data_IF_754677637762
#
_entry.id   IF_754677637762
#
_cell.length_a   1.000
_cell.length_b   1.000
_cell.length_c   1.000
_cell.angle_alpha   90.00
_cell.angle_beta   90.00
_cell.angle_gamma   90.00
#
_symmetry.space_group_name_H-M   'P 1'
#
loop_
_entity.id
_entity.type
_entity.pdbx_description
1 polymer ?
#
# COMPACT_ATOMS: atom_id res chain seq x y z
N UNK A 1 17.15 57.59 15.68
CA UNK A 1 16.43 56.28 16.19
C UNK A 1 17.05 55.24 16.03
N UNK A 2 17.02 54.15 16.42
CA UNK A 2 17.48 52.50 16.41
C UNK A 2 16.43 51.99 15.23
N UNK A 3 16.46 51.41 14.40
CA UNK A 3 15.49 51.00 13.81
C UNK A 3 15.58 49.40 14.61
N UNK A 4 14.49 49.09 15.23
CA UNK A 4 14.00 48.00 15.77
C UNK A 4 14.37 46.69 15.05
N UNK A 5 15.12 45.75 15.16
CA UNK A 5 15.83 44.40 14.35
C UNK A 5 14.37 43.81 15.06
N UNK A 6 14.10 42.24 13.95
CA UNK A 6 13.43 41.55 14.65
C UNK A 6 13.58 40.50 15.61
N UNK A 7 15.25 40.58 15.78
CA UNK A 7 15.73 39.72 16.82
C UNK A 7 15.72 40.79 18.05
N UNK A 8 15.86 41.93 18.19
CA UNK A 8 15.57 42.95 19.48
C UNK A 8 14.38 42.49 19.93
N UNK A 9 12.98 42.20 19.64
CA UNK A 9 11.78 42.43 19.71
C UNK A 9 11.77 40.66 21.30
N UNK A 10 10.97 41.18 22.18
CA UNK A 10 10.52 40.11 22.82
C UNK A 10 10.11 38.75 22.67
N UNK A 11 10.53 37.15 22.95
CA UNK A 11 10.38 36.24 22.48
C UNK A 11 9.04 36.49 21.83
N UNK A 12 8.14 36.37 22.71
CA UNK A 12 5.98 36.15 22.75
C UNK A 12 5.61 37.43 21.34
N UNK A 13 6.16 38.09 21.01
CA UNK A 13 6.49 39.62 19.83
C UNK A 13 6.70 38.12 19.22
N UNK A 14 8.00 38.17 18.48
CA UNK A 14 8.50 37.43 17.53
C UNK A 14 7.74 36.17 17.23
N UNK A 15 7.38 35.28 18.82
CA UNK A 15 6.57 34.37 18.12
C UNK A 15 5.60 34.46 17.79
N UNK A 16 4.83 35.43 17.79
CA UNK A 16 3.52 35.54 17.42
C UNK A 16 3.57 36.04 15.68
N UNK A 17 4.64 37.15 15.41
CA UNK A 17 4.91 37.34 14.18
C UNK A 17 5.42 36.01 12.90
N UNK A 18 6.00 34.91 14.07
CA UNK A 18 6.65 33.40 13.40
C UNK A 18 5.08 33.07 12.78
N UNK A 19 4.52 32.80 13.87
CA UNK A 19 3.26 31.94 13.80
C UNK A 19 2.15 32.75 12.20
N UNK A 20 2.12 34.15 12.63
CA UNK A 20 1.16 34.73 11.24
C UNK A 20 2.31 34.47 9.67
N UNK A 21 3.50 34.58 9.89
CA UNK A 21 4.59 34.74 8.43
C UNK A 21 4.36 32.93 8.21
N UNK A 22 4.29 31.86 9.05
CA UNK A 22 4.20 30.71 8.68
C UNK A 22 3.00 29.88 8.23
N UNK A 23 2.09 30.55 8.86
CA UNK A 23 0.84 29.89 8.92
C UNK A 23 0.25 30.38 7.68
N UNK A 24 -0.33 29.74 6.79
CA UNK A 24 -1.15 29.60 5.00
C UNK A 24 -2.13 29.40 5.41
N UNK A 25 -3.34 29.53 4.95
CA UNK A 25 -4.55 29.62 4.22
C UNK A 25 -4.92 28.59 3.93
N UNK A 26 -5.70 27.72 3.92
CA UNK A 26 -5.68 25.96 3.15
C UNK A 26 -4.66 25.37 3.65
N UNK A 27 -3.55 26.07 4.13
CA UNK A 27 -2.36 25.02 4.42
C UNK A 27 -1.34 24.44 3.03
N UNK A 28 -0.85 23.18 3.31
CA UNK A 28 -0.13 23.20 2.17
C UNK A 28 -0.71 21.42 1.70
N UNK A 29 -0.54 21.76 0.51
CA UNK A 29 -0.85 20.35 -0.89
C UNK A 29 0.54 19.83 -1.15
N UNK A 30 0.66 18.63 -1.21
CA UNK A 30 1.82 17.99 -1.56
C UNK A 30 1.36 17.71 -3.15
N UNK A 31 2.32 18.68 -3.91
CA UNK A 31 1.95 17.82 -5.35
C UNK A 31 2.94 16.69 -5.60
N UNK A 32 2.09 15.38 -6.02
CA UNK A 32 2.71 14.18 -6.41
C UNK A 32 4.09 13.87 -7.70
N UNK A 33 3.34 14.76 -8.49
CA UNK A 33 4.31 15.26 -10.20
C UNK A 33 5.50 16.28 -9.52
N UNK A 34 5.59 16.76 -8.83
CA UNK A 34 7.03 17.80 -8.13
C UNK A 34 7.43 17.08 -7.33
N UNK A 35 7.03 16.17 -6.65
CA UNK A 35 7.30 16.03 -5.01
C UNK A 35 7.46 17.09 -4.43
N UNK A 36 6.87 17.93 -4.58
CA UNK A 36 6.96 19.27 -3.82
C UNK A 36 5.26 19.52 -2.90
N UNK A 37 5.79 20.48 -1.34
CA UNK A 37 4.85 21.18 -1.13
C UNK A 37 4.97 22.31 -1.76
N UNK A 38 2.98 22.95 -1.84
CA UNK A 38 3.07 24.21 -2.08
C UNK A 38 2.02 24.47 -1.46
N UNK A 39 1.62 25.95 -1.53
CA UNK A 39 0.60 26.41 -0.78
C UNK A 39 -1.20 26.00 -1.46
N UNK A 40 -1.72 26.30 -1.07
CA UNK A 40 -3.66 25.74 -1.57
C UNK A 40 -4.04 26.07 -2.76
N UNK A 41 -3.07 27.25 -3.08
CA UNK A 41 -3.48 28.07 -4.27
C UNK A 41 -1.89 28.00 -5.35
N UNK A 42 -1.17 27.22 -4.81
CA UNK A 42 -0.29 26.55 -5.89
C UNK A 42 1.39 26.89 -5.85
N UNK A 43 1.03 28.45 -5.12
CA UNK A 43 2.23 28.88 -5.04
C UNK A 43 3.54 28.20 -4.33
N UNK A 44 4.87 28.43 -4.55
CA UNK A 44 6.01 28.43 -3.62
C UNK A 44 5.84 28.72 -2.06
N UNK A 45 6.26 27.93 -1.11
CA UNK A 45 6.21 28.31 0.48
C UNK A 45 7.41 29.20 0.45
N UNK A 46 6.75 30.34 1.04
CA UNK A 46 7.91 31.24 1.52
C UNK A 46 8.66 30.58 2.53
N UNK A 47 10.32 30.45 2.39
CA UNK A 47 11.12 30.22 3.37
C UNK A 47 11.95 31.28 3.90
N UNK A 48 11.60 32.58 3.25
CA UNK A 48 12.84 33.87 3.31
C UNK A 48 13.01 34.16 4.87
N UNK A 49 12.09 34.29 5.67
CA UNK A 49 12.62 34.83 6.88
C UNK A 49 13.32 33.87 7.59
N UNK A 50 12.91 32.40 7.40
CA UNK A 50 14.27 31.42 8.09
C UNK A 50 15.46 31.30 7.76
N UNK A 51 16.16 31.93 6.50
CA UNK A 51 17.15 31.99 5.91
C UNK A 51 17.70 33.47 6.17
N UNK A 52 17.12 33.99 6.89
CA UNK A 52 17.46 35.80 7.64
C UNK A 52 18.76 35.35 8.02
N UNK A 53 19.09 34.70 9.34
CA UNK A 53 19.68 34.36 10.21
C UNK A 53 19.71 32.73 10.84
N UNK A 54 20.74 32.19 11.52
CA UNK A 54 20.76 31.07 12.18
C UNK A 54 19.87 30.82 13.70
N UNK A 55 19.76 32.36 14.23
CA UNK A 55 18.97 32.31 15.28
C UNK A 55 17.10 32.19 14.69
N UNK A 56 16.99 33.13 14.10
CA UNK A 56 15.52 32.58 13.08
C UNK A 56 15.04 31.24 13.01
N UNK A 57 16.27 30.56 12.48
CA UNK A 57 16.13 29.72 11.37
C UNK A 57 16.04 28.79 12.84
N UNK A 58 16.70 28.63 13.57
CA UNK A 58 16.04 27.25 14.91
C UNK A 58 15.12 27.89 15.71
N UNK A 59 15.12 28.71 16.24
CA UNK A 59 13.14 29.42 16.20
C UNK A 59 11.72 29.05 15.49
N UNK A 60 12.12 28.78 14.61
CA UNK A 60 11.21 28.47 13.53
C UNK A 60 11.30 27.27 12.95
N UNK A 61 12.30 26.50 13.18
CA UNK A 61 12.11 25.42 11.81
C UNK A 61 11.38 24.61 11.74
N UNK A 62 10.07 24.48 13.05
CA UNK A 62 9.30 23.61 13.22
C UNK A 62 8.22 24.14 13.19
N UNK A 63 7.46 25.38 12.75
CA UNK A 63 6.20 26.17 12.57
C UNK A 63 5.34 26.24 11.45
N UNK A 64 6.33 25.50 10.06
CA UNK A 64 6.12 25.42 8.87
C UNK A 64 4.92 23.69 9.26
N UNK A 65 5.40 22.85 9.31
CA UNK A 65 4.76 21.63 9.68
C UNK A 65 3.97 21.96 10.84
N UNK A 66 4.15 22.37 12.49
CA UNK A 66 2.89 22.42 13.74
C UNK A 66 2.00 23.61 13.13
N UNK A 67 2.47 24.25 12.39
CA UNK A 67 1.17 25.19 12.19
C UNK A 67 0.16 24.71 10.97
N UNK A 68 0.51 24.05 10.08
CA UNK A 68 -0.14 24.21 8.68
C UNK A 68 -0.45 22.26 8.55
N UNK A 69 -1.34 22.22 8.12
CA UNK A 69 -2.03 21.06 7.87
C UNK A 69 -1.46 20.47 6.01
N UNK A 70 -1.04 19.34 5.83
CA UNK A 70 -0.69 19.15 4.68
C UNK A 70 -1.75 18.13 4.03
N UNK A 71 -2.33 18.49 3.15
CA UNK A 71 -3.27 17.45 2.47
C UNK A 71 -2.42 16.95 0.94
N UNK A 72 -2.88 15.62 0.85
CA UNK A 72 -2.79 14.45 -0.09
C UNK A 72 -3.75 14.30 -0.75
N UNK A 73 -3.58 14.16 -2.08
CA UNK A 73 -4.73 13.47 -3.02
C UNK A 73 -3.95 12.34 -3.49
N UNK A 74 -5.22 11.68 -4.48
CA UNK A 74 -4.82 10.43 -5.72
C UNK A 74 -4.03 10.82 -6.17
N UNK A 75 -2.53 9.98 -6.56
CA UNK A 75 -1.67 10.30 -7.75
C UNK A 75 -2.51 9.52 -8.71
N UNK A 76 -2.40 10.29 -9.67
CA UNK A 76 -2.74 9.88 -11.25
C UNK A 76 -2.02 10.71 -12.30
N UNK A 77 -1.81 9.63 -13.01
CA UNK A 77 -0.92 10.64 -14.21
C UNK A 77 -0.99 9.53 -15.38
N UNK A 78 -0.93 10.10 -16.90
CA UNK A 78 -1.17 9.10 -17.92
C UNK A 78 -0.47 7.88 -18.34
N UNK A 79 0.99 8.71 -17.66
CA UNK A 79 2.19 7.48 -17.66
C UNK A 79 2.37 6.27 -16.21
N UNK A 80 1.72 6.87 -15.16
CA UNK A 80 1.91 5.86 -13.93
C UNK A 80 -0.03 5.21 -14.09
N UNK A 81 -0.45 5.80 -14.72
CA UNK A 81 -1.74 5.01 -14.81
C UNK A 81 -1.89 3.33 -14.88
N UNK A 82 -1.15 2.82 -15.98
CA UNK A 82 -1.01 1.43 -16.62
C UNK A 82 -0.58 0.90 -14.47
N UNK A 83 0.52 1.53 -14.39
CA UNK A 83 1.70 0.54 -13.36
C UNK A 83 0.54 0.50 -12.00
N UNK A 84 -0.51 1.78 -12.13
CA UNK A 84 -1.01 1.65 -10.95
C UNK A 84 -2.45 0.73 -10.77
N UNK A 85 -2.57 0.48 -11.98
CA UNK A 85 -3.17 -0.99 -12.76
C UNK A 85 -2.98 -2.22 -12.47
N UNK A 86 -1.77 -2.13 -12.39
CA UNK A 86 -0.85 -3.48 -12.90
C UNK A 86 -0.65 -3.99 -11.47
N UNK A 87 -0.16 -2.62 -10.32
CA UNK A 87 -0.34 -2.76 -8.85
C UNK A 87 -1.48 -3.48 -8.27
N UNK A 88 -2.34 -2.93 -8.17
CA UNK A 88 -3.45 -2.87 -7.89
C UNK A 88 -4.22 -5.17 -8.12
N UNK A 89 -3.80 -5.20 -9.61
CA UNK A 89 -3.73 -6.72 -10.01
C UNK A 89 -3.13 -7.59 -9.44
N UNK A 90 -1.91 -7.09 -9.37
CA UNK A 90 -0.83 -8.22 -8.61
C UNK A 90 -0.92 -8.12 -7.28
N UNK A 91 -0.92 -7.21 -6.64
CA UNK A 91 -1.24 -7.18 -5.20
C UNK A 91 -3.16 -8.16 -4.58
N UNK A 92 -3.85 -7.81 -5.38
CA UNK A 92 -4.85 -8.69 -5.70
C UNK A 92 -4.71 -10.25 -5.84
N UNK A 93 -3.80 -10.26 -6.63
CA UNK A 93 -3.25 -11.80 -7.16
C UNK A 93 -2.79 -12.60 -5.69
N UNK A 94 -1.94 -11.67 -5.61
CA UNK A 94 -0.32 -12.23 -4.53
C UNK A 94 -1.56 -12.62 -3.10
N UNK A 95 -2.30 -11.88 -2.86
CA UNK A 95 -3.49 -11.90 -1.90
C UNK A 95 -4.16 -13.42 -1.73
N UNK A 96 -4.78 -13.49 -2.89
CA UNK A 96 -5.96 -14.64 -3.62
C UNK A 96 -5.23 -15.54 -3.02
N UNK A 97 -3.64 -16.09 -3.82
CA UNK A 97 -2.85 -16.68 -4.16
C UNK A 97 -2.16 -17.25 -2.88
N UNK A 98 -1.64 -16.35 -1.93
CA UNK A 98 -1.45 -16.84 -0.58
C UNK A 98 -2.58 -17.77 0.20
N UNK A 99 -3.69 -17.08 -0.06
CA UNK A 99 -4.82 -18.13 0.67
C UNK A 99 -5.08 -19.19 -0.16
N UNK A 100 -5.00 -19.59 -1.34
CA UNK A 100 -4.94 -20.58 -2.13
C UNK A 100 -3.90 -21.68 -1.69
N UNK A 101 -2.86 -21.23 -1.24
CA UNK A 101 -1.78 -22.17 -0.62
C UNK A 101 -1.85 -22.38 0.82
N UNK A 102 -2.07 -21.53 1.54
CA UNK A 102 -2.84 -21.85 2.97
C UNK A 102 -3.92 -22.93 2.81
N UNK A 103 -5.43 -23.22 2.16
CA UNK A 103 -6.01 -24.21 1.80
C UNK A 103 -5.04 -25.15 1.78
N UNK A 104 -4.21 -25.48 0.89
CA UNK A 104 -4.12 -26.53 0.21
C UNK A 104 -3.16 -27.05 1.28
N UNK A 105 -2.20 -26.47 1.85
CA UNK A 105 -0.72 -26.73 2.98
C UNK A 105 -1.86 -27.32 4.47
N UNK A 106 -2.65 -26.40 4.73
CA UNK A 106 -3.53 -27.09 6.02
C UNK A 106 -4.65 -28.05 5.34
N UNK A 107 -4.73 -28.46 4.71
CA UNK A 107 -5.84 -29.12 4.23
C UNK A 107 -7.39 -29.24 5.06
N UNK A 108 -8.01 -30.04 4.68
CA UNK A 108 -9.38 -30.16 5.03
C UNK A 108 -10.03 -28.86 6.66
N UNK A 109 -8.82 -28.98 7.39
CA UNK A 109 -9.29 -28.59 8.58
C UNK A 109 -7.59 -27.73 9.18
N UNK A 110 -7.93 -26.61 9.87
CA UNK A 110 -7.34 -25.75 10.11
C UNK A 110 -6.79 -26.53 11.54
N UNK A 111 -4.66 -26.76 11.41
CA UNK A 111 -4.31 -26.87 12.65
C UNK A 111 -4.51 -26.34 13.70
N UNK A 112 -4.19 -27.19 14.88
CA UNK A 112 -4.13 -26.98 16.31
C UNK A 112 -3.36 -25.54 16.76
N UNK A 113 -2.11 -26.03 16.14
CA UNK A 113 -0.91 -24.96 16.25
C UNK A 113 -1.09 -23.87 14.92
N UNK A 114 -1.84 -23.80 14.14
CA UNK A 114 -2.25 -22.20 13.44
C UNK A 114 -3.62 -21.61 14.11
N UNK A 115 -4.11 -22.38 14.75
CA UNK A 115 -5.38 -21.82 14.72
C UNK A 115 -4.86 -21.08 16.28
N UNK A 116 -4.04 -21.82 17.40
CA UNK A 116 -3.19 -21.20 18.80
C UNK A 116 -2.96 -19.80 18.45
N UNK A 117 -1.42 -19.81 17.07
CA UNK A 117 -0.94 -18.93 16.68
C UNK A 117 -1.89 -17.15 16.18
N UNK A 118 -2.91 -17.88 15.42
CA UNK A 118 -3.70 -16.87 14.65
C UNK A 118 -4.43 -16.54 16.07
N UNK A 119 -4.81 -17.30 17.06
CA UNK A 119 -6.01 -16.69 18.17
C UNK A 119 -5.50 -16.20 19.15
N UNK A 120 -3.99 -16.11 19.65
CA UNK A 120 -3.24 -15.49 20.31
C UNK A 120 -2.84 -13.59 19.27
N UNK A 121 -2.73 -13.78 17.93
CA UNK A 121 -2.49 -12.48 17.27
C UNK A 121 -3.54 -12.15 16.97
N UNK A 122 -4.60 -12.16 16.67
CA UNK A 122 -6.09 -11.99 15.83
C UNK A 122 -7.45 -12.43 16.56
N UNK A 123 -7.48 -12.55 17.66
CA UNK A 123 -8.65 -13.59 18.52
C UNK A 123 -9.96 -12.76 18.08
N UNK A 124 -10.16 -11.62 17.87
CA UNK A 124 -11.81 -11.06 17.25
C UNK A 124 -11.87 -11.38 15.59
N UNK A 125 -10.80 -12.00 14.39
CA UNK A 125 -10.79 -12.53 13.51
C UNK A 125 -10.93 -14.66 13.50
N UNK A 126 -10.32 -14.94 14.00
CA UNK A 126 -9.71 -16.12 13.69
C UNK A 126 -11.00 -16.92 13.95
N UNK A 127 -12.46 -16.81 14.53
CA UNK A 127 -13.49 -17.97 14.30
C UNK A 127 -14.36 -17.50 12.48
N UNK A 128 -14.18 -16.36 12.34
CA UNK A 128 -14.78 -16.12 10.80
C UNK A 128 -13.58 -16.79 10.00
N UNK A 129 -12.15 -16.33 10.29
CA UNK A 129 -11.50 -16.68 9.36
C UNK A 129 -10.97 -18.14 9.24
N UNK A 130 -10.98 -19.19 10.40
CA UNK A 130 -10.62 -20.70 10.46
C UNK A 130 -12.10 -21.13 9.64
N UNK A 131 -12.80 -20.78 9.70
CA UNK A 131 -14.28 -21.14 9.17
C UNK A 131 -14.42 -20.63 7.29
N UNK A 132 -13.54 -19.84 7.37
CA UNK A 132 -14.08 -19.70 5.31
C UNK A 132 -12.39 -20.15 4.71
N UNK A 133 -11.50 -20.22 5.54
CA UNK A 133 -10.37 -21.05 4.81
C UNK A 133 -11.47 -23.02 4.88
N UNK A 134 -11.18 -23.38 5.87
CA UNK A 134 -12.05 -24.83 5.99
C UNK A 134 -13.33 -24.73 4.31
N UNK A 135 -14.23 -23.83 4.19
CA UNK A 135 -15.45 -23.73 3.83
C UNK A 135 -14.75 -23.33 2.05
N UNK A 136 -13.40 -22.63 1.94
CA UNK A 136 -12.63 -22.36 0.91
C UNK A 136 -12.04 -23.70 0.04
N UNK A 137 -11.96 -24.34 1.39
CA UNK A 137 -11.12 -25.68 0.62
C UNK A 137 -11.90 -26.81 0.46
N UNK A 138 -13.36 -27.29 0.86
CA UNK A 138 -14.15 -27.76 0.42
C UNK A 138 -14.71 -27.57 -0.69
N UNK A 139 -14.69 -26.65 -0.62
CA UNK A 139 -15.18 -25.87 -2.14
C UNK A 139 -14.82 -25.91 -3.28
N UNK A 140 -13.53 -25.89 -3.20
CA UNK A 140 -12.31 -25.43 -4.51
C UNK A 140 -11.64 -26.63 -4.65
N UNK A 141 -10.80 -27.32 -3.43
CA UNK A 141 -9.84 -28.04 -3.47
C UNK A 141 -10.02 -30.06 -2.98
N UNK A 142 -11.19 -29.99 -2.32
CA UNK A 142 -11.60 -31.19 -2.32
C UNK A 142 -11.62 -32.59 -2.96
N UNK A 143 -11.89 -32.45 -4.08
CA UNK A 143 -12.07 -32.91 -5.29
C UNK A 143 -10.54 -33.31 -5.60
N UNK A 144 -10.17 -32.18 -6.12
CA UNK A 144 -8.87 -32.16 -6.84
C UNK A 144 -7.92 -31.03 -6.03
N UNK A 145 -7.40 -31.19 -5.15
CA UNK A 145 -6.46 -30.31 -4.26
C UNK A 145 -5.10 -29.81 -5.71
N UNK A 146 -5.32 -28.70 -6.71
CA UNK A 146 -4.31 -28.45 -7.06
C UNK A 146 -4.67 -26.93 -7.10
N UNK A 147 -3.63 -25.77 -7.01
CA UNK A 147 -3.09 -24.85 -7.21
C UNK A 147 -4.03 -24.02 -8.12
N UNK A 148 -4.41 -24.63 -9.20
CA UNK A 148 -4.70 -24.24 -10.94
C UNK A 148 -5.88 -24.10 -10.38
N UNK A 149 -6.74 -24.97 -9.87
CA UNK A 149 -8.03 -24.59 -9.71
C UNK A 149 -8.42 -23.84 -8.46
N UNK A 150 -7.42 -22.46 -8.11
CA UNK A 150 -7.98 -21.72 -6.96
C UNK A 150 -7.84 -20.71 -7.26
N UNK A 151 -8.49 -19.75 -6.29
CA UNK A 151 -9.54 -18.61 -6.88
C UNK A 151 -8.17 -17.50 -7.52
N UNK A 152 -7.10 -17.73 -7.37
CA UNK A 152 -6.00 -16.78 -8.06
C UNK A 152 -6.10 -17.24 -9.86
N UNK A 153 -6.19 -18.02 -10.14
CA UNK A 153 -6.06 -18.69 -11.53
C UNK A 153 -7.28 -18.49 -12.05
N UNK A 154 -8.21 -18.30 -11.27
CA UNK A 154 -9.38 -18.04 -11.56
C UNK A 154 -9.58 -16.64 -11.93
N UNK A 155 -9.04 -15.24 -11.25
CA UNK A 155 -9.10 -14.18 -11.12
C UNK A 155 -8.10 -13.94 -12.11
N UNK A 156 -6.82 -14.43 -12.52
CA UNK A 156 -6.00 -14.13 -13.96
C UNK A 156 -6.81 -14.69 -15.18
N UNK A 157 -7.83 -15.73 -15.42
CA UNK A 157 -8.60 -16.75 -16.54
C UNK A 157 -9.70 -15.22 -16.76
N UNK A 158 -10.32 -15.08 -15.38
CA UNK A 158 -11.31 -13.99 -15.29
C UNK A 158 -10.82 -12.40 -16.45
N UNK A 159 -9.95 -11.88 -15.59
CA UNK A 159 -8.59 -10.51 -15.99
C UNK A 159 -8.33 -10.93 -17.24
N UNK A 160 -8.62 -11.78 -17.98
CA UNK A 160 -8.24 -12.09 -19.30
C UNK A 160 -9.57 -12.32 -20.32
N UNK A 161 -10.68 -12.21 -19.91
CA UNK A 161 -11.63 -12.10 -20.30
C UNK A 161 -12.71 -10.91 -20.51
N UNK A 162 -12.74 -9.63 -20.02
CA UNK A 162 -13.62 -8.78 -19.65
C UNK A 162 -13.10 -7.71 -19.15
N UNK A 163 -14.42 -6.54 -19.04
CA UNK A 163 -14.01 -5.17 -19.01
C UNK A 163 -14.19 -4.89 -17.40
N UNK A 164 -14.47 -6.20 -16.64
CA UNK A 164 -14.73 -6.48 -15.28
C UNK A 164 -13.28 -6.55 -14.51
N UNK A 165 -12.04 -6.07 -15.10
CA UNK A 165 -10.83 -5.76 -14.07
C UNK A 165 -11.18 -4.56 -13.79
N UNK A 166 -11.96 -3.49 -13.81
CA UNK A 166 -12.48 -2.72 -12.85
C UNK A 166 -13.90 -2.64 -11.90
N UNK A 167 -14.33 -4.25 -12.16
CA UNK A 167 -15.30 -4.22 -11.22
C UNK A 167 -14.87 -4.94 -9.91
N UNK A 168 -13.97 -4.20 -9.08
CA UNK A 168 -13.29 -4.66 -7.54
C UNK A 168 -13.49 -6.14 -7.43
N UNK A 169 -13.90 -7.35 -8.33
CA UNK A 169 -13.74 -8.82 -7.86
C UNK A 169 -12.86 -9.05 -7.01
N UNK A 170 -12.14 -9.06 -7.49
CA UNK A 170 -10.19 -8.68 -6.41
C UNK A 170 -10.46 -8.05 -4.96
N UNK A 171 -10.98 -7.36 -4.86
CA UNK A 171 -11.53 -6.39 -3.79
C UNK A 171 -12.76 -7.06 -3.20
N UNK A 172 -13.69 -7.27 -3.73
CA UNK A 172 -15.08 -7.68 -3.51
C UNK A 172 -14.41 -9.66 -2.19
N UNK A 173 -13.60 -10.00 -3.08
CA UNK A 173 -12.51 -11.20 -2.55
C UNK A 173 -12.04 -11.29 -1.81
N UNK A 174 -11.29 -9.90 -0.65
CA UNK A 174 -10.45 -9.72 -0.32
C UNK A 174 -11.69 -9.18 1.15
N UNK A 175 -12.34 -8.72 1.16
CA UNK A 175 -13.58 -7.85 1.81
C UNK A 175 -13.97 -8.93 2.55
N UNK A 176 -14.51 -10.30 1.68
CA UNK A 176 -15.02 -11.14 2.80
C UNK A 176 -14.54 -11.74 3.80
N UNK A 177 -12.55 -11.56 3.29
CA UNK A 177 -12.38 -11.87 5.30
C UNK A 177 -12.23 -11.36 6.13
N UNK A 178 -13.48 -10.25 5.97
CA UNK A 178 -13.36 -8.98 7.04
C UNK A 178 -13.59 -8.14 6.77
N UNK A 179 -14.53 -7.28 8.19
CA UNK A 179 -14.70 -5.90 7.86
C UNK A 179 -13.21 -4.76 7.86
N UNK A 180 -12.36 -5.03 8.00
CA UNK A 180 -11.22 -4.70 7.85
C UNK A 180 -10.33 -5.42 6.94
N UNK A 181 -10.49 -4.96 5.61
CA UNK A 181 -9.01 -5.56 4.81
C UNK A 181 -7.50 -5.23 5.09
N UNK A 182 -7.26 -4.01 5.89
CA UNK A 182 -5.62 -4.71 6.47
C UNK A 182 -5.69 -5.48 7.24
N UNK A 183 -6.20 -5.90 8.19
CA UNK A 183 -6.27 -7.01 8.98
C UNK A 183 -6.24 -8.39 7.93
N UNK A 184 -6.95 -8.44 7.39
CA UNK A 184 -7.36 -9.52 6.60
C UNK A 184 -6.10 -9.78 5.86
N UNK A 185 -5.30 -9.00 5.30
CA UNK A 185 -4.21 -9.31 4.73
C UNK A 185 -3.28 -9.86 5.38
N UNK A 186 -3.00 -8.83 6.29
CA UNK A 186 -1.89 -9.41 7.65
C UNK A 186 -1.84 -10.71 8.25
N UNK A 187 -3.50 -10.94 8.26
CA UNK A 187 -3.53 -12.34 8.61
C UNK A 187 -3.24 -13.28 7.98
N UNK A 188 -3.56 -13.08 6.59
CA UNK A 188 -3.62 -14.00 5.21
C UNK A 188 -1.91 -14.17 5.15
N UNK A 189 -1.08 -12.92 5.54
CA UNK A 189 0.31 -13.02 5.50
C UNK A 189 1.19 -13.91 6.41
N UNK A 190 0.61 -13.66 8.18
CA UNK A 190 1.07 -14.68 8.69
C UNK A 190 1.10 -15.42 8.54
N UNK A 191 -0.87 -16.43 8.30
CA UNK A 191 -0.81 -17.95 8.45
C UNK A 191 -0.40 -18.40 7.04
N UNK A 192 0.33 -17.73 6.08
CA UNK A 192 0.88 -18.27 4.76
C UNK A 192 2.55 -18.33 5.30
N UNK A 193 3.17 -17.65 6.12
CA UNK A 193 4.37 -17.65 6.27
C UNK A 193 4.12 -18.60 7.70
N UNK A 194 3.46 -18.53 8.92
CA UNK A 194 3.56 -20.01 9.84
C UNK A 194 3.22 -21.24 9.12
N UNK A 195 2.54 -21.75 7.80
CA UNK A 195 3.07 -22.94 7.47
C UNK A 195 3.85 -22.78 6.38
N UNK A 196 3.83 -21.93 5.86
CA UNK A 196 5.63 -22.02 4.75
C UNK A 196 6.28 -22.21 5.79
N UNK A 197 6.88 -21.63 6.81
CA UNK A 197 8.04 -21.97 7.35
C UNK A 197 7.90 -23.48 8.23
N UNK A 198 6.79 -24.33 7.70
CA UNK A 198 6.98 -25.82 8.46
C UNK A 198 6.43 -26.63 7.19
N UNK A 199 6.06 -26.03 6.40
CA UNK A 199 5.56 -27.48 5.12
C UNK A 199 6.65 -26.91 4.18
N UNK A 200 8.11 -26.70 4.17
CA UNK A 200 8.54 -26.05 3.27
C UNK A 200 8.86 -26.97 2.02
N UNK A 201 8.83 -27.95 1.78
CA UNK A 201 8.98 -28.69 0.51
C UNK A 201 7.41 -29.04 -0.13
N UNK A 202 6.52 -28.94 0.68
CA UNK A 202 5.05 -28.93 0.14
C UNK A 202 4.80 -27.32 -0.78
N UNK A 203 4.91 -26.79 -0.01
CA UNK A 203 5.20 -25.16 -0.24
C UNK A 203 5.89 -24.61 -2.12
N UNK A 204 7.17 -25.82 -1.99
CA UNK A 204 7.99 -25.53 -2.94
C UNK A 204 7.17 -26.20 -4.44
N UNK A 205 7.13 -27.40 -3.88
CA UNK A 205 5.89 -28.35 -4.89
C UNK A 205 4.67 -27.66 -5.69
N UNK A 206 4.03 -26.94 -4.38
CA UNK A 206 2.79 -25.76 -5.44
C UNK A 206 3.23 -24.76 -5.45
N UNK A 207 4.30 -23.94 -5.62
CA UNK A 207 4.85 -23.05 -6.13
C UNK A 207 5.41 -23.57 -7.51
N UNK A 208 5.94 -24.37 -7.44
CA UNK A 208 6.23 -25.04 -8.93
C UNK A 208 5.34 -25.36 -9.85
N UNK A 209 4.33 -26.18 -9.25
CA UNK A 209 2.88 -26.14 -9.85
C UNK A 209 2.69 -25.37 -10.48
N UNK A 210 2.02 -23.75 -9.80
CA UNK A 210 1.56 -22.67 -10.04
C UNK A 210 2.67 -21.87 -11.71
N UNK A 211 4.43 -21.94 -11.00
CA UNK A 211 4.81 -21.58 -11.85
C UNK A 211 6.12 -22.09 -11.81
N UNK A 212 6.07 -22.78 -13.13
CA UNK A 212 6.95 -24.39 -13.72
C UNK A 212 8.17 -23.41 -14.10
N UNK A 213 9.65 -23.81 -13.37
CA UNK A 213 10.29 -23.15 -13.58
C UNK A 213 10.76 -22.65 -12.16
N UNK A 214 10.39 -22.47 -10.85
CA UNK A 214 10.48 -21.53 -9.70
C UNK A 214 11.32 -22.38 -9.08
N UNK A 215 12.45 -22.56 -9.70
CA UNK A 215 13.66 -23.60 -8.99
C UNK A 215 14.35 -23.36 -7.29
N UNK A 216 13.83 -23.34 -6.37
CA UNK A 216 14.62 -23.11 -4.68
C UNK A 216 15.86 -22.59 -4.81
N UNK A 217 16.55 -22.35 -5.94
CA UNK A 217 17.72 -21.43 -5.60
C UNK A 217 17.72 -20.09 -5.77
N UNK A 218 16.33 -19.58 -6.27
CA UNK A 218 16.19 -18.19 -5.88
C UNK A 218 15.57 -18.39 -4.62
N UNK A 219 16.15 -17.30 -3.66
CA UNK A 219 16.06 -17.36 -1.81
C UNK A 219 14.45 -17.11 -1.42
N UNK A 220 13.49 -18.55 -1.09
CA UNK A 220 11.84 -18.64 -0.76
C UNK A 220 12.16 -17.39 0.24
N UNK A 221 12.66 -16.34 1.19
CA UNK A 221 12.41 -15.39 1.53
C UNK A 221 11.74 -14.43 0.65
N UNK A 222 12.15 -14.24 -0.66
CA UNK A 222 11.55 -13.17 -1.96
C UNK A 222 9.95 -13.41 -1.91
N UNK A 223 9.60 -14.68 -1.64
CA UNK A 223 8.08 -15.30 -1.79
C UNK A 223 7.31 -14.82 -0.24
N UNK A 224 7.89 -15.03 0.84
CA UNK A 224 7.20 -14.87 2.20
C UNK A 224 7.15 -13.13 2.24
N UNK A 225 8.67 -12.27 1.31
CA UNK A 225 8.98 -10.94 1.40
C UNK A 225 8.26 -10.46 0.03
N UNK A 226 7.70 -11.21 -0.58
CA UNK A 226 6.76 -10.97 -2.10
C UNK A 226 5.04 -10.11 -1.54
N UNK A 227 5.26 -9.15 -1.19
CA UNK A 227 4.30 -8.29 -0.29
C UNK A 227 4.11 -6.84 -1.73
N UNK A 228 2.67 -6.78 -2.21
CA UNK A 228 2.64 -5.51 -3.03
C UNK A 228 1.48 -4.98 -1.85
N UNK A 229 1.91 -3.86 -0.87
CA UNK A 229 1.12 -3.29 -0.07
C UNK A 229 0.08 -2.60 -1.15
N UNK A 230 -1.44 -2.45 -0.62
CA UNK A 230 -1.87 -1.66 -1.62
C UNK A 230 -2.05 -0.25 -1.35
N UNK A 231 -0.89 0.28 -0.11
CA UNK A 231 -0.78 1.76 -0.26
C UNK A 231 1.15 2.17 -0.57
N UNK A 232 0.98 1.07 -1.00
CA UNK A 232 2.87 1.32 -1.24
C UNK A 232 2.85 1.89 -2.88
N UNK A 233 3.61 2.55 -3.22
CA UNK A 233 3.96 3.27 -5.03
C UNK A 233 5.70 2.75 -5.00
N UNK A 234 5.14 1.05 -5.53
CA UNK A 234 6.68 0.30 -6.20
C UNK A 234 7.20 1.22 -7.76
N UNK A 235 8.03 0.80 -7.33
CA UNK A 235 9.36 0.95 -8.73
C UNK A 235 8.36 0.53 -10.24
N UNK A 236 8.26 1.01 -11.41
CA UNK A 236 8.15 0.07 -12.38
C UNK A 236 9.25 -0.80 -12.22
N UNK A 237 10.70 -1.23 -12.20
CA UNK A 237 11.55 -2.02 -12.09
C UNK A 237 10.76 -3.13 -11.35
N UNK A 238 10.47 -2.79 -9.94
CA UNK A 238 9.31 -4.23 -8.78
C UNK A 238 8.43 -4.68 -9.84
N UNK A 239 7.38 -3.70 -10.04
CA UNK A 239 6.33 -4.14 -10.55
C UNK A 239 6.33 -4.94 -11.80
N UNK A 240 7.73 -4.71 -12.84
CA UNK A 240 8.25 -5.60 -13.81
C UNK A 240 8.35 -6.75 -13.53
N UNK A 241 9.54 -6.95 -12.41
CA UNK A 241 10.14 -7.93 -11.90
C UNK A 241 9.38 -9.00 -10.94
N UNK A 242 8.10 -8.56 -10.29
CA UNK A 242 6.33 -9.29 -9.98
C UNK A 242 6.07 -9.66 -10.93
N UNK A 243 5.75 -8.96 -11.80
CA UNK A 243 4.68 -9.36 -12.81
C UNK A 243 5.29 -10.43 -13.95
N UNK A 244 6.50 -10.26 -13.96
CA UNK A 244 7.30 -11.47 -14.71
C UNK A 244 7.62 -12.64 -14.07
N UNK A 245 7.78 -12.73 -13.23
CA UNK A 245 7.62 -14.18 -11.98
C UNK A 245 6.26 -14.48 -11.82
N UNK A 246 5.04 -13.29 -12.06
CA UNK A 246 3.97 -14.28 -11.46
C UNK A 246 3.47 -14.49 -13.59
N UNK A 247 3.84 -14.89 -13.90
CA UNK A 247 3.83 -15.01 -15.87
C UNK A 247 2.38 -13.99 -15.96
N UNK A 248 2.45 -12.49 -15.98
CA UNK A 248 1.43 -11.56 -16.10
C UNK A 248 1.34 -11.19 -17.26
N UNK A 249 1.97 -11.55 -17.97
CA UNK A 249 2.14 -10.48 -19.74
C UNK A 249 1.21 -10.43 -20.12
N UNK A 250 0.11 -11.35 -20.22
CA UNK A 250 -1.51 -11.38 -21.15
C UNK A 250 -2.04 -9.68 -20.25
N UNK A 251 -2.11 -10.36 -19.12
CA UNK A 251 -3.25 -9.00 -18.09
C UNK A 251 -2.11 -7.72 -18.02
N UNK A 252 -0.82 -8.14 -18.56
CA UNK A 252 -0.01 -6.29 -18.24
C UNK A 252 0.02 -5.69 -19.85
N UNK A 253 -0.39 -6.62 -21.09
CA UNK A 253 -0.45 -5.93 -22.07
C UNK A 253 -1.91 -5.57 -22.18
N UNK A 254 -2.82 -5.84 -21.18
CA UNK A 254 -4.67 -5.52 -21.63
C UNK A 254 -4.31 -4.60 -20.49
N UNK A 255 -3.94 -4.43 -19.68
CA UNK A 255 -4.10 -2.57 -18.61
C UNK A 255 -3.38 -1.86 -19.08
N UNK A 256 -2.13 -2.26 -20.08
CA UNK A 256 -1.61 -0.99 -20.55
C UNK A 256 -2.14 -0.40 -21.47
N UNK A 257 -2.64 -1.03 -22.52
CA UNK A 257 -3.31 -1.00 -23.97
C UNK A 257 -4.89 -0.28 -23.41
N UNK A 258 -5.29 -0.65 -22.23
CA UNK A 258 -6.98 -0.25 -21.53
C UNK A 258 -7.07 1.09 -21.63
N UNK A 259 -8.01 1.37 -22.68
CA UNK A 259 -8.15 3.01 -23.25
C UNK A 259 -9.53 3.70 -22.72
N UNK A 260 -10.78 2.78 -22.71
CA UNK A 260 -11.91 2.77 -22.65
C UNK A 260 -11.92 4.00 -21.58
N UNK A 261 -12.97 4.92 -22.11
CA UNK A 261 -13.18 6.17 -21.31
C UNK A 261 -13.36 6.66 -20.08
N UNK A 262 -12.95 7.85 -19.51
CA UNK A 262 -13.37 8.51 -18.33
C UNK A 262 -13.58 7.68 -17.12
N UNK A 263 -14.10 6.32 -16.73
CA UNK A 263 -14.34 5.68 -15.35
C UNK A 263 -13.22 4.68 -15.04
N UNK A 264 -12.41 4.52 -15.93
CA UNK A 264 -11.28 3.71 -15.40
C UNK A 264 -9.56 4.36 -15.49
N UNK A 265 -9.74 5.08 -14.27
CA UNK A 265 -8.64 5.45 -13.83
C UNK A 265 -8.28 4.57 -12.55
N UNK A 266 -7.42 3.77 -12.82
CA UNK A 266 -5.99 3.62 -11.86
C UNK A 266 -5.27 4.34 -11.35
N UNK A 267 -5.30 4.91 -10.22
CA UNK A 267 -4.43 5.77 -9.26
C UNK A 267 -3.87 5.07 -8.10
N UNK A 268 -2.81 5.25 -7.78
CA UNK A 268 -2.44 5.55 -6.25
C UNK A 268 -3.50 5.92 -5.19
N UNK A 269 -3.35 5.36 -3.97
CA UNK A 269 -4.20 6.03 -2.90
C UNK A 269 -3.94 7.44 -2.45
N UNK A 270 -3.95 8.36 -2.06
CA UNK A 270 -3.76 9.62 -1.55
C UNK A 270 -2.70 9.21 -0.29
N UNK A 271 -2.94 7.87 0.42
CA UNK A 271 -2.28 7.51 2.02
C UNK A 271 -1.35 6.84 1.23
N UNK A 272 -1.20 6.33 -0.14
CA UNK A 272 0.00 5.77 -0.58
C UNK A 272 1.21 7.04 -0.98
N UNK A 273 0.39 8.27 -1.45
CA UNK A 273 1.27 9.43 -1.42
C UNK A 273 1.71 9.83 -0.39
N UNK A 274 0.89 9.64 0.94
CA UNK A 274 1.34 10.46 2.04
C UNK A 274 2.80 9.65 3.02
N UNK A 275 2.41 7.95 2.52
CA UNK A 275 3.86 7.63 3.07
C UNK A 275 4.75 7.96 2.54
N UNK A 276 5.07 7.43 1.41
CA UNK A 276 5.94 7.77 0.52
C UNK A 276 6.80 9.33 0.78
N UNK A 277 6.14 10.65 0.79
CA UNK A 277 6.30 11.81 1.61
C UNK A 277 6.98 11.38 2.75
N UNK A 278 6.10 10.75 3.96
CA UNK A 278 6.57 10.59 5.46
C UNK A 278 7.92 9.78 5.48
N UNK A 279 8.49 9.15 4.49
CA UNK A 279 9.73 8.26 4.76
C UNK A 279 10.71 8.84 3.79
N UNK A 280 10.14 10.18 3.41
CA UNK A 280 11.82 11.42 3.10
C UNK A 280 11.37 11.98 4.41
N UNK A 281 11.10 11.97 5.03
CA UNK A 281 11.10 12.65 6.63
C UNK A 281 11.65 12.43 7.29
N UNK A 282 12.67 13.19 8.69
CA UNK A 282 13.40 12.79 9.65
C UNK A 282 12.29 12.44 10.58
N UNK A 283 12.78 11.71 11.56
CA UNK A 283 11.88 11.33 12.89
C UNK A 283 11.27 12.96 13.00
N UNK A 284 12.24 13.66 13.44
CA UNK A 284 11.95 15.41 14.06
C UNK A 284 11.27 15.74 13.44
N UNK A 285 10.75 15.40 11.86
CA UNK A 285 10.14 16.68 11.33
C UNK A 285 8.26 15.91 11.45
N UNK A 286 8.84 14.59 11.40
CA UNK A 286 7.43 13.49 11.20
C UNK A 286 6.63 13.84 13.13
N UNK A 287 7.33 14.08 13.98
CA UNK A 287 6.97 14.42 15.27
C UNK A 287 6.10 16.34 15.02
N UNK A 288 6.64 16.36 14.31
CA UNK A 288 6.29 17.82 13.98
C UNK A 288 4.64 18.09 13.08
N UNK A 289 4.22 17.19 12.85
CA UNK A 289 3.05 17.78 11.63
C UNK A 289 2.34 17.09 12.67
N UNK A 290 0.79 18.07 12.37
CA UNK A 290 -0.31 18.38 13.43
C UNK A 290 -1.54 18.14 12.68
N UNK A 291 -1.36 17.99 11.20
CA UNK A 291 -3.00 17.26 10.28
C UNK A 291 -2.20 16.96 9.19
N UNK A 292 -2.98 16.10 8.74
CA UNK A 292 -3.30 15.70 7.60
C UNK A 292 -4.61 15.02 7.06
N UNK A 293 -4.42 16.33 5.57
CA UNK A 293 -5.64 15.67 4.85
C UNK A 293 -5.47 14.65 3.91
N UNK A 294 -6.24 13.07 3.61
CA UNK A 294 -6.19 12.69 2.67
C UNK A 294 -7.33 12.83 1.84
N UNK A 295 -7.41 13.20 0.30
CA UNK A 295 -8.27 13.23 -0.31
C UNK A 295 -8.40 11.62 -1.15
N UNK A 296 -9.44 10.95 -1.46
CA UNK A 296 -9.27 9.62 -2.06
C UNK A 296 -10.10 10.80 -3.21
N UNK A 297 -10.09 10.23 -4.47
CA UNK A 297 -11.13 10.24 -5.39
C UNK A 297 -12.13 9.30 -5.26
N UNK A 298 -13.48 9.20 -5.22
CA UNK A 298 -14.53 8.32 -5.42
C UNK A 298 -14.88 7.89 -7.08
#
# INVERSE_FOLDING_TARGET
MARPHLVTLPYEVRDKIFQEYFRVEGGYVFNSESEKLTTADGQLIDFSLMYTCRSIANDTKHLPFELNNISFSTLFSPELRAWAGRHQLLSHFLCILKVDFICLLQGPKMSPELEEAMEEKFPHMMPGFKNRLESIYHRRFREEPTVRKGSAFRYWELGQGTSEIIKDFGDESIRGWGKNVSMAREAIAFSFRFLGERQYFELADLLNEAFPGWKGSNNQQDLFDLTLDPWDIPSKAVLTRIGSLLRDDVIWRRVKDWHYGVRAKYRFSATAVAIRFFRQLSLEQRRRLRGIKLIEDE
#
